data_IF_669373792064
#
_entry.id   IF_669373792064
#
_cell.length_a   1.000
_cell.length_b   1.000
_cell.length_c   1.000
_cell.angle_alpha   90.00
_cell.angle_beta   90.00
_cell.angle_gamma   90.00
#
_symmetry.space_group_name_H-M   'P 1'
#
loop_
_entity.id
_entity.type
_entity.pdbx_description
1 polymer ?
#
# COMPACT_ATOMS: atom_id res chain seq x y z
N UNK A 1 -9.88 7.25 -8.83
CA UNK A 1 -9.25 7.94 -7.45
C UNK A 1 -7.96 7.80 -7.12
N UNK A 2 -7.97 6.10 -6.37
CA UNK A 2 -7.01 5.50 -5.82
C UNK A 2 -5.95 5.38 -7.08
N UNK A 3 -6.30 4.83 -8.36
CA UNK A 3 -5.04 4.44 -9.39
C UNK A 3 -4.09 5.64 -9.40
N UNK A 4 -4.56 6.43 -9.36
CA UNK A 4 -3.77 7.84 -9.73
C UNK A 4 -2.84 8.37 -8.33
N UNK A 5 -3.35 8.09 -7.23
CA UNK A 5 -2.27 8.70 -6.06
C UNK A 5 -1.63 7.11 -5.76
N UNK A 6 -1.86 6.01 -6.62
CA UNK A 6 -0.29 5.06 -6.26
C UNK A 6 0.42 5.08 -7.41
N UNK A 7 0.19 6.10 -8.85
CA UNK A 7 0.87 6.68 -9.59
C UNK A 7 1.83 7.65 -9.16
N UNK A 8 0.98 8.90 -8.45
CA UNK A 8 1.85 9.61 -7.89
C UNK A 8 2.74 9.58 -6.71
N UNK A 9 2.31 8.13 -6.28
CA UNK A 9 3.53 7.95 -4.68
C UNK A 9 4.53 7.13 -5.51
N UNK A 10 4.35 6.30 -6.72
CA UNK A 10 5.53 5.90 -7.58
C UNK A 10 6.22 6.83 -8.04
N UNK A 11 5.79 7.50 -9.06
CA UNK A 11 6.30 8.90 -9.55
C UNK A 11 7.69 9.33 -8.61
N UNK A 12 6.77 9.87 -7.54
CA UNK A 12 7.52 10.04 -6.18
C UNK A 12 8.71 9.42 -5.77
N UNK A 13 8.57 7.86 -5.57
CA UNK A 13 9.45 7.09 -5.45
C UNK A 13 10.58 6.88 -5.94
N UNK A 14 10.52 7.46 -7.12
CA UNK A 14 11.52 7.53 -8.41
C UNK A 14 12.20 8.52 -8.22
N UNK A 15 11.51 9.82 -8.04
CA UNK A 15 12.46 11.05 -7.57
C UNK A 15 13.14 10.86 -6.38
N UNK A 16 12.60 10.43 -5.02
CA UNK A 16 13.08 9.72 -3.69
C UNK A 16 14.82 9.36 -4.27
N UNK A 17 14.54 8.51 -5.22
CA UNK A 17 16.00 7.40 -5.61
C UNK A 17 16.80 8.24 -5.78
N UNK A 18 17.17 9.43 -6.62
CA UNK A 18 17.84 10.02 -6.72
C UNK A 18 18.00 11.36 -5.88
N UNK A 19 17.32 11.96 -5.25
CA UNK A 19 17.56 12.67 -4.23
C UNK A 19 18.26 12.38 -2.75
N UNK A 20 17.78 11.19 -2.43
CA UNK A 20 18.54 10.29 -1.29
C UNK A 20 19.19 10.74 0.00
N UNK A 21 17.90 12.24 0.34
CA UNK A 21 17.83 12.41 1.42
C UNK A 21 16.91 12.01 2.74
N UNK A 22 17.88 11.29 3.63
CA UNK A 22 16.70 10.54 4.79
C UNK A 22 15.34 11.18 5.14
N UNK A 23 15.48 12.57 5.58
CA UNK A 23 13.75 12.78 5.64
C UNK A 23 12.83 12.92 4.73
N UNK A 24 13.19 13.04 3.44
CA UNK A 24 12.81 12.67 2.26
C UNK A 24 12.36 11.21 2.07
N UNK A 25 12.87 10.39 2.25
CA UNK A 25 12.83 8.77 2.56
C UNK A 25 12.03 8.66 3.67
N UNK A 26 11.85 9.58 4.93
CA UNK A 26 11.25 8.81 5.79
C UNK A 26 9.75 9.74 5.83
N UNK A 27 9.68 10.74 5.16
CA UNK A 27 8.13 10.98 4.97
C UNK A 27 7.73 10.50 3.90
N UNK A 28 8.26 10.00 2.67
CA UNK A 28 7.80 9.06 1.73
C UNK A 28 7.03 7.55 2.47
N UNK A 29 7.99 7.31 3.28
CA UNK A 29 7.70 6.33 3.44
C UNK A 29 6.49 6.44 4.58
N UNK A 30 5.91 7.36 5.44
CA UNK A 30 5.08 7.85 6.22
C UNK A 30 3.67 8.02 5.43
N UNK A 31 4.01 8.77 4.26
CA UNK A 31 2.97 8.46 3.56
C UNK A 31 2.40 7.47 2.71
N UNK A 32 3.37 6.69 2.20
CA UNK A 32 3.09 5.47 1.27
C UNK A 32 2.04 4.62 2.47
N UNK A 33 2.52 4.08 3.78
CA UNK A 33 2.08 3.64 4.89
C UNK A 33 0.99 3.88 4.98
N UNK A 34 0.57 5.44 5.39
CA UNK A 34 -0.86 5.28 5.32
C UNK A 34 -1.80 5.29 4.62
N UNK A 35 -1.18 5.39 3.31
CA UNK A 35 -2.39 4.96 2.22
C UNK A 35 -2.55 3.65 1.74
N UNK A 36 -1.42 3.16 1.74
CA UNK A 36 -1.99 1.28 1.67
C UNK A 36 -2.41 0.91 2.70
N UNK A 37 -2.24 1.67 4.32
CA UNK A 37 -3.47 1.02 4.92
C UNK A 37 -4.77 1.38 4.60
N UNK A 38 -5.44 2.62 4.24
CA UNK A 38 -6.66 2.74 4.11
C UNK A 38 -6.80 2.11 2.63
N UNK A 39 -6.39 2.29 1.58
CA UNK A 39 -6.33 0.69 0.09
C UNK A 39 -6.35 -0.34 0.86
N UNK A 40 -5.96 -1.15 2.13
CA UNK A 40 -6.26 -2.00 2.82
C UNK A 40 -7.62 -2.17 3.43
N UNK A 41 -8.09 -1.33 4.39
CA UNK A 41 -9.35 -1.09 4.64
C UNK A 41 -10.62 -0.86 3.53
N UNK A 42 -10.23 -0.85 2.89
CA UNK A 42 -10.99 0.21 1.79
C UNK A 42 -11.80 -1.39 0.85
N UNK A 43 -10.54 -2.19 0.34
CA UNK A 43 -10.83 -3.25 -0.41
C UNK A 43 -11.18 -4.41 0.63
N UNK A 44 -10.79 -4.44 1.93
CA UNK A 44 -11.71 -5.23 3.04
C UNK A 44 -12.68 -5.01 3.20
N UNK A 45 -13.19 -3.64 3.23
CA UNK A 45 -14.80 -3.16 3.49
C UNK A 45 -15.54 -3.70 1.88
N UNK A 46 -15.33 -3.41 0.96
CA UNK A 46 -15.57 -4.00 -0.46
C UNK A 46 -15.75 -5.71 -0.39
N UNK A 47 -14.82 -6.22 0.41
CA UNK A 47 -14.92 -7.87 0.20
C UNK A 47 -16.00 -8.17 1.42
N UNK A 48 -15.93 -7.74 2.81
CA UNK A 48 -16.75 -7.62 3.96
C UNK A 48 -18.43 -7.49 3.83
N UNK A 49 -18.52 -5.98 2.74
CA UNK A 49 -19.77 -4.73 2.69
C UNK A 49 -21.07 -5.72 2.27
N UNK A 50 -21.33 -6.76 2.27
CA UNK A 50 -22.72 -7.76 2.02
C UNK A 50 -23.36 -8.36 0.86
N UNK A 51 -22.01 -9.36 0.03
CA UNK A 51 -22.61 -10.49 -0.59
C UNK A 51 -22.82 -11.44 0.30
N UNK A 52 -24.03 -11.69 0.42
CA UNK A 52 -24.77 -12.89 0.56
C UNK A 52 -24.55 -14.17 -0.73
N UNK A 53 -23.80 -13.96 -1.41
CA UNK A 53 -23.36 -14.71 -2.89
C UNK A 53 -22.42 -14.88 -2.54
N UNK A 54 -22.12 -16.47 -2.18
CA UNK A 54 -21.05 -17.50 -2.79
C UNK A 54 -20.34 -16.68 -3.20
N UNK A 55 -18.99 -16.21 -3.31
CA UNK A 55 -17.81 -15.94 -3.75
C UNK A 55 -17.38 -16.92 -4.49
N UNK A 56 -17.40 -16.56 -5.97
CA UNK A 56 -16.47 -17.82 -6.71
C UNK A 56 -15.20 -18.07 -6.59
N UNK A 57 -15.19 -19.39 -6.57
CA UNK A 57 -13.71 -19.62 -5.88
C UNK A 57 -12.32 -18.94 -6.87
N UNK A 58 -12.99 -18.23 -8.37
CA UNK A 58 -11.83 -17.35 -9.08
C UNK A 58 -12.29 -16.17 -8.46
N UNK A 59 -13.40 -15.31 -7.84
CA UNK A 59 -12.95 -14.27 -7.16
C UNK A 59 -12.67 -14.17 -6.14
N UNK A 60 -12.50 -15.30 -5.04
CA UNK A 60 -11.67 -15.33 -3.91
C UNK A 60 -9.95 -15.56 -4.14
N UNK A 61 -10.01 -16.00 -5.14
CA UNK A 61 -8.59 -16.21 -5.39
C UNK A 61 -7.73 -14.80 -5.78
N UNK A 62 -8.48 -14.33 -6.77
CA UNK A 62 -8.36 -12.95 -7.34
C UNK A 62 -8.20 -11.84 -6.08
N UNK A 63 -9.24 -11.78 -4.89
CA UNK A 63 -9.95 -10.92 -3.32
C UNK A 63 -8.24 -11.44 -2.75
N UNK A 64 -7.79 -12.41 -2.71
CA UNK A 64 -6.72 -12.82 -2.09
C UNK A 64 -5.26 -11.96 -2.35
N UNK A 65 -5.11 -12.00 -3.78
CA UNK A 65 -3.97 -11.78 -4.33
C UNK A 65 -3.85 -10.11 -3.83
N UNK A 66 -5.05 -9.32 -4.33
CA UNK A 66 -5.41 -8.12 -3.82
C UNK A 66 -5.36 -7.47 -2.53
N UNK A 67 -5.26 -8.29 -1.28
CA UNK A 67 -5.24 -7.74 -0.13
C UNK A 67 -3.72 -8.49 0.20
N UNK A 68 -3.52 -9.30 -0.38
CA UNK A 68 -1.49 -9.93 0.31
C UNK A 68 -0.94 -8.66 -0.67
N UNK A 69 -0.96 -7.98 -1.55
CA UNK A 69 -0.28 -7.21 -2.25
C UNK A 69 -0.33 -5.98 -1.64
N UNK A 70 -1.51 -5.44 -0.89
CA UNK A 70 -1.43 -4.39 -0.01
C UNK A 70 -0.93 -4.56 1.50
N UNK A 71 -0.81 -5.76 1.51
CA UNK A 71 -0.33 -6.21 3.03
C UNK A 71 1.71 -6.18 2.57
N UNK A 72 1.88 -6.48 1.33
CA UNK A 72 3.61 -6.55 1.27
C UNK A 72 3.66 -4.93 1.10
N UNK A 73 2.93 -3.96 0.29
CA UNK A 73 3.25 -2.54 0.42
C UNK A 73 3.89 -1.97 1.86
N UNK A 74 2.45 -2.84 2.44
CA UNK A 74 2.27 -1.78 3.84
C UNK A 74 3.78 -2.10 4.11
N UNK A 75 4.15 -3.44 4.40
CA UNK A 75 5.35 -3.77 5.14
C UNK A 75 6.64 -3.46 4.69
N UNK A 76 6.82 -2.97 3.78
CA UNK A 76 7.94 -2.31 2.76
C UNK A 76 7.91 -0.55 3.26
N UNK A 77 7.11 -0.43 3.26
CA UNK A 77 7.38 1.21 3.83
C UNK A 77 7.13 1.22 5.53
N UNK A 78 7.06 -0.10 6.23
CA UNK A 78 7.08 -0.04 7.58
C UNK A 78 8.43 -0.29 7.39
N UNK A 79 9.54 -1.45 6.91
CA UNK A 79 10.74 -1.45 6.97
C UNK A 79 11.56 -0.11 6.29
N UNK A 80 11.52 0.94 5.55
CA UNK A 80 11.88 1.60 5.19
C UNK A 80 12.01 2.55 6.46
N UNK A 81 10.81 2.81 7.16
CA UNK A 81 10.39 3.77 8.55
C UNK A 81 11.48 3.00 9.42
N UNK A 82 11.55 1.95 9.97
CA UNK A 82 12.16 1.76 11.01
C UNK A 82 13.96 1.02 10.62
N UNK A 83 13.69 1.13 9.39
CA UNK A 83 15.53 1.25 8.96
C UNK A 83 16.03 2.63 8.86
N UNK A 84 15.28 3.41 8.23
CA UNK A 84 15.69 4.86 8.60
C UNK A 84 15.69 5.21 9.74
N UNK A 85 14.71 5.07 10.79
CA UNK A 85 14.93 5.48 12.31
C UNK A 85 16.63 4.83 13.24
N UNK A 86 17.06 3.90 12.56
CA UNK A 86 18.34 3.34 12.78
C UNK A 86 19.79 4.33 12.61
N UNK A 87 19.95 5.11 11.49
CA UNK A 87 20.44 5.60 10.73
C UNK A 87 20.62 7.00 11.61
#
# INVERSE_FOLDING_TARGET
MLCILLLILFLFGIIAIFVREHAMTMIYAGFGAIVFIMYLAYDTQMLMGGRHVEINPEEYIFAAIHIYIDVVYIFMFLLMLVGGAQD
#
